data_IF_414124849907
#
_entry.id   IF_414124849907
#
_cell.length_a   1.000
_cell.length_b   1.000
_cell.length_c   1.000
_cell.angle_alpha   90.00
_cell.angle_beta   90.00
_cell.angle_gamma   90.00
#
_symmetry.space_group_name_H-M   'P 1'
#
loop_
_entity.id
_entity.type
_entity.pdbx_description
1 polymer ?
#
# COMPACT_ATOMS: atom_id res chain seq x y z
N UNK A 1 0.12 -10.86 -0.63
CA UNK A 1 -1.29 -11.55 -0.74
C UNK A 1 -1.29 -12.34 -0.34
N UNK A 2 -2.43 -12.80 0.62
CA UNK A 2 -2.48 -14.36 0.90
C UNK A 2 -3.96 -14.44 0.54
N UNK A 3 -3.84 -16.12 0.24
CA UNK A 3 -4.88 -16.88 0.04
C UNK A 3 -4.99 -17.90 0.73
N UNK A 4 -6.23 -18.16 2.08
CA UNK A 4 -6.44 -19.17 2.97
C UNK A 4 -6.40 -20.32 2.09
N UNK A 5 -5.96 -21.35 3.04
CA UNK A 5 -6.64 -22.38 2.20
C UNK A 5 -7.89 -22.55 2.53
N UNK A 6 -8.26 -23.40 1.45
CA UNK A 6 -9.97 -23.60 1.26
C UNK A 6 -10.62 -24.61 2.05
N UNK A 7 -11.33 -24.81 2.79
CA UNK A 7 -11.76 -25.71 3.64
C UNK A 7 -12.93 -26.77 2.80
N UNK A 8 -12.46 -27.86 2.77
CA UNK A 8 -13.73 -29.40 2.35
C UNK A 8 -15.38 -28.97 2.80
N UNK A 9 -15.78 -28.70 1.76
CA UNK A 9 -17.14 -28.50 2.21
C UNK A 9 -17.79 -26.85 2.03
N UNK A 10 -16.82 -25.66 2.37
CA UNK A 10 -16.73 -24.66 1.99
C UNK A 10 -16.49 -23.47 1.75
N UNK A 11 -16.83 -24.24 0.02
CA UNK A 11 -16.28 -23.55 -1.13
C UNK A 11 -16.28 -22.23 -1.52
N UNK A 12 -17.58 -21.69 -0.75
CA UNK A 12 -18.13 -20.40 -0.81
C UNK A 12 -16.88 -19.68 -0.13
N UNK A 13 -16.28 -19.96 1.35
CA UNK A 13 -15.11 -19.20 1.84
C UNK A 13 -14.04 -18.96 1.08
N UNK A 14 -13.94 -19.34 0.08
CA UNK A 14 -12.54 -19.34 -1.07
C UNK A 14 -12.13 -17.61 -0.97
N UNK A 15 -11.48 -16.61 -0.78
CA UNK A 15 -11.12 -15.33 0.02
C UNK A 15 -9.45 -14.60 -0.31
N UNK A 16 -9.47 -14.02 -0.81
CA UNK A 16 -8.04 -13.30 -0.99
C UNK A 16 -8.34 -12.67 0.34
N UNK A 17 -6.59 -12.56 0.91
CA UNK A 17 -6.45 -11.82 2.01
C UNK A 17 -5.49 -10.52 1.70
N UNK A 18 -5.94 -9.45 1.48
CA UNK A 18 -4.69 -8.26 1.04
C UNK A 18 -4.53 -7.66 2.55
N UNK A 19 -3.30 -7.58 3.05
CA UNK A 19 -2.96 -7.07 4.42
C UNK A 19 -2.11 -5.87 4.49
N UNK A 20 -2.35 -5.30 3.51
CA UNK A 20 -1.01 -4.12 3.47
C UNK A 20 -2.60 -2.90 4.08
N UNK A 21 -3.67 -3.02 4.09
CA UNK A 21 -4.23 -1.72 4.52
C UNK A 21 -4.19 -1.90 6.20
N UNK A 22 -4.69 -0.57 7.07
CA UNK A 22 -4.70 -0.47 8.74
C UNK A 22 -5.76 0.46 9.00
N UNK A 23 -6.25 0.36 10.37
CA UNK A 23 -7.59 0.42 10.69
C UNK A 23 -7.38 2.31 10.63
N UNK A 24 -6.09 3.07 10.48
CA UNK A 24 -6.27 4.11 9.80
C UNK A 24 -6.78 4.55 8.83
N UNK A 25 -6.96 4.07 7.84
CA UNK A 25 -7.45 4.07 6.49
C UNK A 25 -9.00 4.61 6.49
N UNK A 26 -9.92 5.26 5.66
CA UNK A 26 -11.26 5.29 5.25
C UNK A 26 -11.76 3.88 4.84
N UNK A 27 -12.19 3.08 5.59
CA UNK A 27 -12.51 2.39 4.98
C UNK A 27 -14.07 1.89 3.41
N UNK A 28 -14.58 3.11 3.36
CA UNK A 28 -15.08 3.36 2.21
C UNK A 28 -13.73 3.71 1.13
N UNK A 29 -12.83 4.47 0.86
CA UNK A 29 -12.20 4.47 0.10
C UNK A 29 -11.06 3.85 -0.14
N UNK A 30 -10.71 3.08 1.21
CA UNK A 30 -9.85 1.88 0.83
C UNK A 30 -10.61 0.58 0.07
N UNK A 31 -11.65 0.33 0.36
CA UNK A 31 -12.88 -0.46 -0.47
C UNK A 31 -13.12 -0.30 -2.16
N UNK A 32 -13.23 1.32 -2.47
CA UNK A 32 -13.50 1.39 -3.79
C UNK A 32 -12.47 1.60 -4.46
N UNK A 33 -10.74 1.68 -4.29
CA UNK A 33 -9.99 1.50 -4.68
C UNK A 33 -9.30 -0.16 -4.93
N UNK A 34 -9.37 -0.56 -3.75
CA UNK A 34 -9.19 -2.33 -4.38
C UNK A 34 -10.00 -2.64 -5.01
N UNK A 35 -11.49 -2.92 -4.83
CA UNK A 35 -12.82 -3.65 -5.81
C UNK A 35 -12.24 -2.89 -7.52
N UNK A 36 -12.16 -1.12 -7.46
CA UNK A 36 -11.35 -0.66 -8.75
C UNK A 36 -9.93 -1.64 -9.35
N UNK A 37 -9.18 -2.16 -8.30
CA UNK A 37 -8.01 -2.60 -8.85
C UNK A 37 -8.49 -3.81 -9.35
N UNK A 38 -9.02 -4.69 -8.55
CA UNK A 38 -8.94 -5.79 -9.06
C UNK A 38 -9.98 -6.11 -10.15
N UNK A 39 -11.18 -5.39 -10.58
CA UNK A 39 -11.78 -4.85 -11.69
C UNK A 39 -11.28 -4.68 -12.89
N UNK A 40 -10.12 -3.87 -12.91
CA UNK A 40 -9.26 -3.52 -13.86
C UNK A 40 -8.39 -4.60 -14.11
N UNK A 41 -7.95 -5.30 -13.19
CA UNK A 41 -6.83 -6.54 -13.65
C UNK A 41 -8.15 -8.01 -13.91
N UNK A 42 -9.17 -8.11 -13.84
CA UNK A 42 -10.41 -9.06 -14.44
C UNK A 42 -10.33 -8.37 -16.14
N UNK A 43 -10.96 -7.28 -16.07
CA UNK A 43 -11.44 -6.70 -17.49
C UNK A 43 -9.97 -6.87 -18.32
N UNK A 44 -8.89 -6.60 -17.96
CA UNK A 44 -7.72 -5.94 -18.59
C UNK A 44 -6.94 -7.90 -18.77
N UNK A 45 -7.70 -8.47 -18.31
CA UNK A 45 -6.94 -10.09 -18.10
C UNK A 45 -5.19 -9.93 -18.04
N UNK A 46 -4.83 -8.97 -16.42
CA UNK A 46 -3.60 -9.18 -16.14
C UNK A 46 -2.93 -10.43 -16.03
N UNK A 47 -1.67 -10.45 -16.48
CA UNK A 47 -0.90 -11.69 -15.40
C UNK A 47 -0.60 -11.38 -14.53
N UNK A 48 -0.78 -12.25 -13.38
CA UNK A 48 -0.41 -12.56 -12.16
C UNK A 48 1.04 -13.14 -12.21
N UNK A 49 1.76 -12.37 -11.44
CA UNK A 49 3.19 -13.10 -10.80
C UNK A 49 3.43 -14.12 -10.21
N UNK A 50 4.54 -14.85 -10.03
CA UNK A 50 4.58 -16.12 -9.69
C UNK A 50 4.23 -15.94 -8.30
N UNK A 51 3.77 -16.98 -7.41
CA UNK A 51 3.95 -16.89 -6.04
C UNK A 51 5.44 -16.89 -5.61
N UNK A 52 5.57 -15.97 -3.82
CA UNK A 52 6.68 -16.23 -3.20
C UNK A 52 7.27 -17.73 -2.57
N UNK A 53 8.12 -18.26 -3.16
CA UNK A 53 7.92 -19.09 -2.33
C UNK A 53 8.69 -19.08 -0.75
N UNK A 54 9.25 -18.02 -0.66
CA UNK A 54 10.51 -18.28 0.17
C UNK A 54 9.74 -17.03 1.55
N UNK A 55 10.60 -16.95 2.66
CA UNK A 55 9.97 -16.66 3.52
C UNK A 55 11.05 -15.01 2.96
N UNK A 56 9.50 -14.36 2.35
CA UNK A 56 10.32 -12.61 2.28
C UNK A 56 10.89 -12.05 2.93
N UNK A 57 10.65 -11.80 4.49
CA UNK A 57 11.41 -11.32 5.80
C UNK A 57 13.05 -11.59 6.16
N UNK A 58 13.27 -13.34 5.22
CA UNK A 58 14.79 -13.52 5.41
C UNK A 58 15.41 -13.05 3.98
N UNK A 59 14.73 -12.73 3.40
CA UNK A 59 15.45 -12.58 1.67
C UNK A 59 16.68 -11.05 2.21
N UNK A 60 17.46 -11.06 1.00
CA UNK A 60 18.05 -9.91 0.90
C UNK A 60 17.64 -8.92 -0.15
N UNK A 61 18.15 -7.66 0.06
CA UNK A 61 17.25 -6.98 -1.18
C UNK A 61 17.92 -7.32 -2.59
N UNK A 62 18.95 -7.62 -3.00
CA UNK A 62 19.30 -8.07 -4.00
C UNK A 62 18.45 -9.46 -4.79
N UNK A 63 18.27 -10.33 -3.54
CA UNK A 63 17.35 -11.77 -3.30
C UNK A 63 15.92 -11.78 -4.25
N UNK A 64 15.94 -10.36 -3.58
CA UNK A 64 14.15 -9.44 -3.68
C UNK A 64 13.81 -9.32 -4.89
N UNK A 65 14.94 -8.61 -5.71
CA UNK A 65 15.36 -7.68 -6.58
C UNK A 65 14.88 -8.90 -8.34
N UNK A 66 16.44 -9.68 -7.70
CA UNK A 66 16.37 -10.94 -8.80
C UNK A 66 14.96 -11.99 -8.91
N UNK A 67 14.56 -11.65 -7.78
CA UNK A 67 12.89 -12.14 -7.68
C UNK A 67 11.95 -11.69 -8.03
N UNK A 68 12.32 -10.55 -8.60
CA UNK A 68 10.82 -9.64 -9.15
C UNK A 68 10.07 -8.60 -7.94
N UNK A 69 10.50 -8.88 -6.67
CA UNK A 69 9.79 -8.38 -5.42
C UNK A 69 9.75 -7.30 -5.57
N UNK A 70 9.14 -6.63 -5.03
CA UNK A 70 8.74 -4.73 -5.36
C UNK A 70 8.41 -4.84 -4.47
N UNK A 71 9.19 -3.04 -3.24
CA UNK A 71 8.60 -2.96 -1.97
C UNK A 71 7.64 -1.73 -1.86
N UNK A 72 6.79 -1.44 -1.34
CA UNK A 72 5.82 -0.85 -0.97
C UNK A 72 6.96 0.64 -0.94
N UNK A 73 6.00 1.78 -0.97
CA UNK A 73 6.46 2.96 -0.75
C UNK A 73 7.03 2.75 0.57
N UNK A 74 7.93 3.68 0.93
CA UNK A 74 8.71 3.61 2.44
C UNK A 74 7.87 4.59 2.76
N UNK A 75 7.23 5.70 2.91
CA UNK A 75 6.51 7.26 3.50
C UNK A 75 5.49 7.56 2.72
N UNK A 76 4.79 8.36 3.37
CA UNK A 76 3.67 8.64 3.05
C UNK A 76 3.59 9.64 1.69
N UNK A 77 4.82 10.45 1.94
CA UNK A 77 5.01 11.20 0.72
C UNK A 77 5.51 10.43 -0.63
N UNK A 78 6.15 9.73 -0.89
CA UNK A 78 6.49 8.15 -1.83
C UNK A 78 4.83 7.47 -2.28
N UNK A 79 3.80 7.44 -1.16
CA UNK A 79 2.63 6.64 -1.45
C UNK A 79 2.02 7.90 -2.05
N UNK A 80 1.84 9.14 -1.44
CA UNK A 80 0.92 9.94 -2.26
C UNK A 80 1.31 10.46 -3.68
N UNK A 81 2.93 10.95 -3.94
CA UNK A 81 3.59 10.66 -5.34
C UNK A 81 3.28 9.49 -6.59
N UNK A 82 2.98 8.95 -6.01
CA UNK A 82 3.00 7.22 -6.64
C UNK A 82 1.11 7.41 -7.04
N UNK A 83 0.35 7.75 -5.80
CA UNK A 83 -1.12 7.77 -5.98
C UNK A 83 -1.34 9.05 -6.95
N UNK A 84 -0.48 10.06 -6.91
CA UNK A 84 -0.88 11.32 -7.92
C UNK A 84 -0.72 11.05 -9.41
N UNK A 85 0.13 9.83 -9.78
CA UNK A 85 0.04 9.46 -10.98
C UNK A 85 -0.83 8.44 -11.44
N UNK A 86 -1.74 7.68 -10.78
CA UNK A 86 -2.29 6.97 -10.99
C UNK A 86 -3.58 7.01 -11.47
N UNK A 87 -3.93 6.44 -12.69
CA UNK A 87 -5.26 7.25 -13.64
C UNK A 87 -6.38 6.43 -12.82
N UNK A 88 -6.21 4.62 -12.49
CA UNK A 88 -7.07 3.72 -11.40
C UNK A 88 -7.50 4.48 -10.47
N UNK A 89 -6.58 5.08 -9.48
CA UNK A 89 -6.92 5.45 -8.57
C UNK A 89 -7.85 7.01 -8.36
N UNK A 90 -7.36 7.81 -9.28
CA UNK A 90 -8.41 9.34 -9.77
C UNK A 90 -10.09 8.62 -10.49
N UNK A 91 -9.69 7.61 -11.14
CA UNK A 91 -11.27 7.30 -11.39
C UNK A 91 -12.15 6.66 -10.67
N UNK A 92 -11.33 5.34 -9.99
CA UNK A 92 -12.42 5.35 -8.66
C UNK A 92 -12.94 5.95 -7.77
N UNK A 93 -11.67 7.08 -7.46
CA UNK A 93 -12.55 8.22 -6.39
C UNK A 93 -13.40 8.97 -6.86
N UNK A 94 -13.08 9.24 -8.61
CA UNK A 94 -13.29 10.73 -8.94
C UNK A 94 -12.59 11.56 -8.73
N UNK A 95 -12.47 12.87 -9.87
CA UNK A 95 -11.77 13.84 -9.43
C UNK A 95 -11.41 14.63 -8.44
N UNK A 96 -12.72 15.26 -7.72
CA UNK A 96 -13.22 16.09 -6.63
C UNK A 96 -12.54 15.21 -5.41
N UNK A 97 -12.66 13.76 -5.22
CA UNK A 97 -12.20 13.14 -4.02
C UNK A 97 -10.46 12.83 -4.06
N UNK A 98 -10.19 12.47 -5.19
CA UNK A 98 -8.80 12.46 -5.42
C UNK A 98 -7.62 13.48 -5.09
N UNK A 99 -8.06 14.69 -5.60
CA UNK A 99 -7.32 15.95 -5.70
C UNK A 99 -7.48 16.35 -4.00
N UNK A 100 -8.61 16.35 -3.71
CA UNK A 100 -8.64 16.80 -2.07
C UNK A 100 -7.70 15.47 -1.04
N UNK A 101 -7.81 14.57 -1.46
CA UNK A 101 -7.38 13.35 -0.99
C UNK A 101 -5.77 14.00 -0.74
N UNK A 102 -5.55 14.19 -2.11
CA UNK A 102 -3.92 14.66 -2.24
C UNK A 102 -3.13 15.22 -1.72
N UNK A 103 -3.92 16.72 -1.79
CA UNK A 103 -3.63 17.56 -1.15
C UNK A 103 -4.16 17.26 0.62
N UNK A 104 -4.66 17.08 1.09
CA UNK A 104 -4.47 17.06 2.64
C UNK A 104 -3.53 15.99 3.24
N UNK A 105 -2.74 14.80 2.29
CA UNK A 105 -1.82 14.13 2.51
C UNK A 105 -0.89 14.58 2.32
N UNK A 106 -0.50 15.60 1.53
CA UNK A 106 0.48 16.08 1.29
C UNK A 106 0.44 17.47 2.88
N UNK A 107 -0.42 17.49 3.11
CA UNK A 107 -0.27 18.98 3.98
C UNK A 107 -0.26 18.17 5.44
N UNK A 108 -0.76 16.90 5.75
CA UNK A 108 -0.05 15.91 7.00
C UNK A 108 1.58 15.22 6.70
N UNK A 109 1.85 15.26 5.69
CA UNK A 109 3.20 15.14 5.59
C UNK A 109 4.24 15.64 5.57
N UNK A 110 3.95 16.85 5.50
CA UNK A 110 4.46 18.52 5.32
C UNK A 110 4.55 18.80 6.87
N UNK A 111 3.23 18.57 7.76
CA UNK A 111 3.34 18.98 9.14
C UNK A 111 3.89 17.82 9.95
N UNK A 112 4.17 16.62 9.80
CA UNK A 112 5.04 15.57 10.71
C UNK A 112 6.41 16.19 10.02
N UNK A 113 6.94 16.50 8.94
CA UNK A 113 8.64 16.37 8.60
C UNK A 113 9.16 17.59 9.71
N UNK A 114 8.41 18.91 9.88
CA UNK A 114 9.02 20.01 10.61
C UNK A 114 8.74 19.46 11.46
N UNK A 115 8.63 18.84 12.67
CA UNK A 115 8.49 18.36 13.94
C UNK A 115 10.02 18.06 14.12
N UNK A 116 10.58 18.50 15.63
CA UNK A 116 11.89 18.27 16.16
C UNK A 116 11.67 16.71 16.97
N UNK A 117 11.46 15.80 16.36
CA UNK A 117 11.18 14.42 17.15
C UNK A 117 11.48 13.86 18.67
N UNK A 118 11.54 13.05 19.67
CA UNK A 118 11.78 12.94 20.83
C UNK A 118 13.23 12.13 20.33
N UNK A 119 13.28 11.35 19.40
CA UNK A 119 14.26 10.71 19.23
C UNK A 119 15.61 11.46 18.48
N UNK A 120 15.71 12.73 18.08
CA UNK A 120 16.19 13.55 17.54
C UNK A 120 16.88 14.21 18.81
N UNK A 121 15.93 14.80 19.62
CA UNK A 121 15.92 15.20 20.72
C UNK A 121 17.67 14.45 21.77
N UNK A 122 16.65 12.88 21.97
CA UNK A 122 17.58 12.35 22.38
C UNK A 122 18.84 11.57 21.81
N UNK A 123 19.12 11.44 20.78
CA UNK A 123 20.24 11.69 20.20
C UNK A 123 21.27 12.46 20.16
N UNK A 124 20.45 13.84 19.40
CA UNK A 124 21.60 14.72 19.34
C UNK A 124 21.99 15.98 20.30
N UNK A 125 20.84 16.10 21.21
CA UNK A 125 21.19 16.64 22.63
C UNK A 125 21.50 16.48 23.77
N UNK A 126 21.64 15.52 23.94
CA UNK A 126 22.34 14.70 25.18
C UNK A 126 23.32 14.72 24.62
N UNK A 127 24.39 15.04 23.98
CA UNK A 127 25.62 15.05 23.95
C UNK A 127 26.01 16.72 24.26
N UNK A 128 25.08 17.66 25.10
CA UNK A 128 25.50 18.79 25.30
C UNK A 128 25.66 18.71 27.02
#
# INVERSE_FOLDING_TARGET
MRVPPAKRGKEDSTRIEFRSPDPACNPYLAFSVMLAAGMKGIEEGYELPPEATSNIWEMSDDDRVAAGIGSLPQSLDEAVTIMEGSELVKEALGEHVFEYFIRNKRDEWNAYRQQVTQFELDRYLSSI
#
